data_IF_875252556516
#
_entry.id   IF_875252556516
#
_cell.length_a   1.000
_cell.length_b   1.000
_cell.length_c   1.000
_cell.angle_alpha   90.00
_cell.angle_beta   90.00
_cell.angle_gamma   90.00
#
_symmetry.space_group_name_H-M   'P 1'
#
loop_
_entity.id
_entity.type
_entity.pdbx_description
1 polymer ?
#
# COMPACT_ATOMS: atom_id res chain seq x y z
N UNK A 1 8.40 29.34 -2.26
CA UNK A 1 7.80 29.73 -0.90
C UNK A 1 7.06 28.34 0.02
N UNK A 2 6.71 28.53 1.04
CA UNK A 2 6.34 27.16 1.09
C UNK A 2 4.84 27.03 0.80
N UNK A 3 4.28 27.79 0.32
CA UNK A 3 3.26 27.81 0.00
C UNK A 3 3.34 27.26 -1.35
N UNK A 4 4.01 27.60 -2.32
CA UNK A 4 4.62 26.53 -3.45
C UNK A 4 4.83 25.13 -2.98
N UNK A 5 5.55 25.10 -2.44
CA UNK A 5 5.90 23.60 -2.21
C UNK A 5 4.84 22.94 -1.21
N UNK A 6 3.56 23.27 -0.99
CA UNK A 6 2.76 22.78 -0.38
C UNK A 6 2.03 22.21 -1.72
N UNK A 7 1.43 23.25 -2.50
CA UNK A 7 1.12 23.10 -3.39
C UNK A 7 1.50 21.72 -4.34
N UNK A 8 2.70 21.88 -4.67
CA UNK A 8 3.65 20.72 -5.23
C UNK A 8 3.10 19.28 -4.95
N UNK A 9 3.52 19.20 -3.53
CA UNK A 9 3.27 18.21 -2.65
C UNK A 9 1.99 17.49 -2.74
N UNK A 10 0.98 18.59 -2.98
CA UNK A 10 -0.51 18.06 -3.16
C UNK A 10 -0.54 17.76 -4.67
N UNK A 11 -0.13 18.31 -5.51
CA UNK A 11 -0.36 17.92 -6.96
C UNK A 11 0.38 16.54 -7.10
N UNK A 12 1.13 16.08 -6.54
CA UNK A 12 1.92 14.64 -6.46
C UNK A 12 1.23 13.88 -5.97
N UNK A 13 0.58 13.85 -4.96
CA UNK A 13 -0.20 13.51 -4.58
C UNK A 13 -1.57 12.58 -5.21
N UNK A 14 -1.81 13.88 -5.91
CA UNK A 14 -3.14 13.68 -6.69
C UNK A 14 -2.68 12.88 -8.39
N UNK A 15 -1.10 13.37 -8.44
CA UNK A 15 -0.93 12.45 -9.96
C UNK A 15 -0.60 10.90 -9.30
N UNK A 16 -0.54 10.55 -7.70
CA UNK A 16 -0.10 8.77 -7.34
C UNK A 16 -1.88 8.78 -7.18
N UNK A 17 -2.79 9.16 -6.60
CA UNK A 17 -4.19 9.18 -6.44
C UNK A 17 -5.05 9.59 -7.28
N UNK A 18 -5.52 10.13 -8.48
CA UNK A 18 -6.18 10.90 -9.05
C UNK A 18 -7.59 10.77 -8.73
N UNK A 19 -8.16 9.26 -8.22
CA UNK A 19 -9.64 9.71 -7.75
C UNK A 19 -9.80 10.77 -6.99
N UNK A 20 -8.94 10.91 -6.07
CA UNK A 20 -8.84 12.14 -4.82
C UNK A 20 -8.95 13.85 -5.33
N UNK A 21 -8.18 13.64 -6.58
CA UNK A 21 -8.57 14.80 -7.48
C UNK A 21 -10.18 15.34 -7.56
N UNK A 22 -10.94 14.53 -7.31
CA UNK A 22 -12.19 14.41 -8.27
C UNK A 22 -13.36 14.26 -6.55
N UNK A 23 -12.92 14.67 -5.67
CA UNK A 23 -13.34 14.66 -4.08
C UNK A 23 -12.38 16.09 -3.10
N UNK A 24 -11.98 17.00 -4.46
CA UNK A 24 -10.99 17.58 -3.30
C UNK A 24 -12.30 18.66 -2.21
N UNK A 25 -13.38 19.10 -2.81
CA UNK A 25 -14.35 19.34 -2.20
C UNK A 25 -15.02 18.80 -1.57
N UNK A 26 -14.99 17.43 -1.16
CA UNK A 26 -15.54 16.41 -0.23
C UNK A 26 -15.50 16.35 0.71
N UNK A 27 -16.07 16.31 2.12
CA UNK A 27 -15.48 16.26 3.42
C UNK A 27 -14.82 14.77 3.92
N UNK A 28 -14.16 14.15 4.22
CA UNK A 28 -13.03 12.96 4.03
C UNK A 28 -13.75 11.66 5.01
N UNK A 29 -14.73 12.47 5.63
CA UNK A 29 -15.47 11.38 6.42
C UNK A 29 -16.92 10.40 5.44
N UNK A 30 -16.80 11.43 4.12
CA UNK A 30 -18.11 10.96 3.41
C UNK A 30 -17.58 9.99 2.11
N UNK A 31 -16.49 9.76 2.26
CA UNK A 31 -15.13 9.15 1.42
C UNK A 31 -15.63 7.47 1.48
N UNK A 32 -15.62 7.09 0.21
CA UNK A 32 -15.35 5.14 0.33
C UNK A 32 -14.15 4.65 0.99
N UNK A 33 -14.81 3.34 2.07
CA UNK A 33 -13.08 2.90 2.78
C UNK A 33 -12.04 2.69 1.25
N UNK A 34 -12.05 2.65 0.33
CA UNK A 34 -11.21 2.62 -0.47
C UNK A 34 -10.28 4.07 -0.84
N UNK A 35 -11.04 5.52 -0.88
CA UNK A 35 -10.84 6.78 -1.07
C UNK A 35 -10.21 6.75 0.31
N UNK A 36 -10.78 6.40 1.62
CA UNK A 36 -10.01 6.90 2.42
C UNK A 36 -8.52 6.10 2.71
N UNK A 37 -8.37 4.93 2.27
CA UNK A 37 -6.91 4.28 2.35
C UNK A 37 -6.26 4.90 1.13
N UNK A 38 -6.60 5.27 0.06
CA UNK A 38 -5.65 6.10 -0.64
C UNK A 38 -5.38 7.73 0.20
N UNK A 39 -6.35 7.94 0.65
CA UNK A 39 -6.21 9.50 1.57
C UNK A 39 -5.22 9.37 2.56
N UNK A 40 -4.87 8.06 2.97
CA UNK A 40 -4.34 8.21 4.25
C UNK A 40 -2.57 7.78 3.91
N UNK A 41 -2.60 6.90 2.45
CA UNK A 41 -1.17 6.73 1.75
C UNK A 41 -0.85 7.99 1.51
N UNK A 42 -1.58 8.83 0.64
CA UNK A 42 -1.72 10.37 0.26
C UNK A 42 -0.60 11.26 1.13
N UNK A 43 -1.75 11.41 2.09
CA UNK A 43 -1.07 12.22 3.59
C UNK A 43 0.19 11.66 4.26
N UNK A 44 0.64 10.15 4.11
CA UNK A 44 1.61 10.16 4.20
C UNK A 44 2.77 10.73 2.80
N UNK A 45 2.78 10.58 2.34
CA UNK A 45 3.38 11.04 0.96
C UNK A 45 3.60 12.84 1.09
N UNK A 46 3.08 13.48 1.28
CA UNK A 46 3.08 14.91 1.79
C UNK A 46 4.33 15.12 2.12
N UNK A 47 4.78 14.12 3.29
CA UNK A 47 6.52 14.53 3.86
C UNK A 47 7.30 13.73 2.96
N UNK A 48 7.44 13.87 1.67
CA UNK A 48 8.51 13.37 1.07
C UNK A 48 9.21 12.48 1.17
N UNK A 49 8.36 10.81 2.07
CA UNK A 49 9.36 9.72 3.18
C UNK A 49 10.37 9.44 1.59
N UNK A 50 11.30 8.96 2.88
CA UNK A 50 12.12 7.74 2.52
C UNK A 50 11.48 5.85 2.34
N UNK A 51 11.25 5.81 3.35
CA UNK A 51 10.29 4.85 3.93
C UNK A 51 9.12 4.93 4.37
N UNK A 52 8.11 4.17 3.69
CA UNK A 52 6.46 4.04 3.67
C UNK A 52 5.96 2.42 4.66
N UNK A 53 5.49 2.73 5.84
CA UNK A 53 4.96 1.83 6.55
C UNK A 53 3.41 1.54 6.69
N UNK A 54 3.22 0.46 5.77
CA UNK A 54 1.55 0.27 5.68
C UNK A 54 1.37 -1.06 6.33
N UNK A 55 0.17 -1.05 7.27
CA UNK A 55 -0.34 -2.23 8.02
C UNK A 55 -2.02 -2.04 7.45
N UNK A 56 -1.90 -3.36 6.87
CA UNK A 56 -3.28 -3.54 6.38
C UNK A 56 -3.69 -2.64 5.28
N UNK A 57 -3.58 -2.08 4.35
CA UNK A 57 -3.95 -0.82 3.45
C UNK A 57 -4.89 -1.54 2.75
N UNK A 58 -5.70 -2.51 2.65
CA UNK A 58 -6.55 -3.21 1.78
C UNK A 58 -7.71 -3.88 2.62
N UNK A 59 -7.74 -3.95 4.07
CA UNK A 59 -8.85 -4.15 5.26
C UNK A 59 -9.87 -3.34 5.37
N UNK A 60 -10.65 -4.03 4.58
CA UNK A 60 -12.78 -3.67 4.15
C UNK A 60 -12.74 -2.84 3.33
N UNK A 61 -11.74 -3.33 2.23
CA UNK A 61 -11.85 -2.26 1.05
C UNK A 61 -12.31 -3.58 -0.11
N UNK A 62 -13.71 -2.65 -0.94
CA UNK A 62 -14.02 -3.94 -2.30
C UNK A 62 -12.62 -4.18 -3.30
N UNK A 63 -12.94 -5.62 -3.95
CA UNK A 63 -11.38 -6.33 -4.38
C UNK A 63 -11.49 -5.27 -5.42
N UNK A 64 -12.30 -4.73 -6.42
CA UNK A 64 -11.57 -3.94 -7.57
C UNK A 64 -11.10 -2.87 -7.00
N UNK A 65 -11.05 -1.56 -6.06
CA UNK A 65 -10.37 -1.07 -5.67
C UNK A 65 -8.81 -1.64 -4.74
N UNK A 66 -8.44 -2.79 -4.23
CA UNK A 66 -7.70 -3.31 -3.83
C UNK A 66 -7.04 -3.44 -5.38
N UNK A 67 -7.32 -3.55 -6.17
CA UNK A 67 -6.37 -3.67 -7.49
C UNK A 67 -5.28 -2.51 -7.68
N UNK A 68 -6.30 -1.21 -7.99
CA UNK A 68 -5.93 0.12 -7.98
C UNK A 68 -4.77 0.71 -6.79
N UNK A 69 -5.19 0.20 -5.46
CA UNK A 69 -4.11 0.52 -4.54
C UNK A 69 -2.94 -0.51 -4.56
N UNK A 70 -2.94 -1.69 -5.07
CA UNK A 70 -2.13 -2.42 -5.39
C UNK A 70 -0.79 -1.94 -6.61
N UNK A 71 -1.29 -1.30 -7.21
CA UNK A 71 -0.74 -0.76 -8.66
C UNK A 71 -0.03 0.32 -8.10
N UNK A 72 -0.86 1.26 -7.34
CA UNK A 72 -0.15 2.56 -7.13
C UNK A 72 0.94 2.23 -6.21
N UNK A 73 0.66 1.13 -5.31
CA UNK A 73 1.49 0.85 -3.84
C UNK A 73 3.51 0.32 -5.51
N UNK A 74 3.14 -0.48 -5.94
CA UNK A 74 4.05 -0.85 -6.94
C UNK A 74 4.95 0.39 -7.54
N UNK A 75 4.13 1.00 -8.23
CA UNK A 75 4.51 2.22 -8.85
C UNK A 75 5.72 3.55 -7.44
N UNK A 76 4.81 3.30 -6.35
CA UNK A 76 5.40 4.28 -4.98
C UNK A 76 6.96 3.01 -4.65
N UNK A 77 6.55 2.30 -4.78
CA UNK A 77 8.01 1.07 -4.48
C UNK A 77 9.28 1.43 -5.44
N UNK A 78 8.76 2.14 -6.29
CA UNK A 78 10.39 2.06 -7.64
C UNK A 78 11.05 3.01 -6.67
N UNK A 79 10.54 3.99 -6.09
CA UNK A 79 11.20 5.22 -5.75
C UNK A 79 11.28 5.44 -4.34
N UNK A 80 10.18 4.68 -3.50
CA UNK A 80 10.79 4.93 -1.65
C UNK A 80 10.67 3.34 -1.01
N UNK A 81 11.73 3.16 0.09
CA UNK A 81 11.47 2.16 0.34
C UNK A 81 10.07 1.69 1.26
N UNK A 82 9.71 0.76 1.04
CA UNK A 82 7.90 0.13 1.71
C UNK A 82 7.65 -1.51 2.52
N UNK A 83 7.64 -1.08 3.35
CA UNK A 83 7.35 -2.35 4.48
C UNK A 83 5.54 -2.30 4.41
N UNK A 84 4.76 -3.59 4.16
CA UNK A 84 3.92 -3.62 4.13
C UNK A 84 3.35 -5.12 4.65
N UNK A 85 2.14 -5.08 5.88
CA UNK A 85 1.95 -5.95 6.18
C UNK A 85 0.66 -5.98 5.85
N UNK A 86 0.39 -7.51 5.62
CA UNK A 86 -1.33 -7.51 4.57
C UNK A 86 -1.44 -9.06 4.88
N UNK A 87 -2.75 -9.41 5.01
CA UNK A 87 -2.58 -10.95 4.50
C UNK A 87 -3.68 -11.12 3.15
N UNK A 88 -4.15 -10.04 2.43
CA UNK A 88 -3.80 -10.18 0.96
C UNK A 88 -2.57 -10.65 -0.12
N UNK A 89 -2.08 -11.91 -0.30
CA UNK A 89 -1.17 -12.67 -0.37
C UNK A 89 -0.51 -11.98 -1.70
N UNK A 90 -1.35 -11.83 -2.69
CA UNK A 90 -0.85 -11.79 -3.88
C UNK A 90 -0.79 -10.17 -4.04
N UNK A 91 -1.45 -9.27 -3.22
CA UNK A 91 -1.25 -8.08 -3.32
C UNK A 91 0.32 -7.57 -2.41
N UNK A 92 0.37 -8.55 -1.79
CA UNK A 92 1.82 -8.01 -0.74
C UNK A 92 3.14 -9.06 -1.42
N UNK A 93 2.79 -10.23 -2.50
CA UNK A 93 4.12 -10.42 -3.15
C UNK A 93 4.32 -10.03 -4.63
N UNK A 94 2.61 -9.23 -4.97
CA UNK A 94 3.48 -8.29 -6.19
C UNK A 94 3.76 -6.96 -5.80
N UNK A 95 4.10 -6.09 -4.73
CA UNK A 95 4.69 -5.12 -4.40
C UNK A 95 5.96 -5.17 -3.66
N UNK A 96 6.02 -6.22 -2.92
CA UNK A 96 7.41 -6.79 -2.45
C UNK A 96 8.87 -7.00 -2.87
N UNK A 97 9.92 -6.95 -3.21
CA UNK A 97 10.89 -7.71 -3.35
C UNK A 97 11.37 -9.16 -2.55
N UNK A 98 10.77 -8.72 -1.76
CA UNK A 98 11.44 -10.12 -0.33
C UNK A 98 10.33 -9.50 0.83
N UNK A 99 9.86 -11.02 1.11
CA UNK A 99 9.00 -11.37 1.97
C UNK A 99 9.18 -12.10 3.27
N UNK A 100 8.47 -11.97 4.35
CA UNK A 100 8.66 -12.68 5.51
C UNK A 100 7.70 -12.90 5.77
N UNK A 101 6.95 -14.13 6.04
CA UNK A 101 6.01 -15.06 6.33
C UNK A 101 5.69 -15.12 7.89
N UNK A 102 4.98 -14.43 9.07
CA UNK A 102 4.94 -14.26 10.52
C UNK A 102 3.88 -15.43 10.97
N UNK A 103 4.03 -16.38 11.75
CA UNK A 103 3.46 -17.05 12.71
C UNK A 103 3.54 -17.15 13.98
N UNK A 104 2.69 -16.93 14.81
CA UNK A 104 3.04 -16.94 16.15
C UNK A 104 4.36 -16.02 16.61
N UNK A 105 4.50 -15.05 16.11
CA UNK A 105 5.47 -14.00 16.69
C UNK A 105 6.92 -14.68 16.19
N UNK A 106 7.14 -15.73 15.06
CA UNK A 106 7.87 -16.28 14.54
C UNK A 106 8.28 -16.00 12.67
N UNK A 107 9.68 -15.85 12.58
CA UNK A 107 9.28 -15.74 10.74
C UNK A 107 9.55 -17.65 10.68
N UNK A 108 8.42 -17.70 9.92
CA UNK A 108 8.29 -19.35 9.35
C UNK A 108 9.07 -19.32 8.01
N UNK A 109 8.40 -18.63 6.98
CA UNK A 109 9.15 -18.45 6.06
C UNK A 109 10.23 -17.20 5.37
N UNK A 110 10.64 -16.87 4.48
CA UNK A 110 11.12 -15.66 3.84
C UNK A 110 11.97 -16.34 2.93
N UNK A 111 12.67 -14.90 1.87
CA UNK A 111 12.85 -15.34 0.58
C UNK A 111 12.14 -14.01 -0.41
N UNK A 112 12.99 -13.86 -1.19
CA UNK A 112 12.76 -12.96 -2.81
C UNK A 112 11.28 -13.48 -3.15
N UNK A 113 10.20 -12.42 -3.12
CA UNK A 113 8.77 -12.89 -3.50
C UNK A 113 8.36 -13.94 -4.27
N UNK A 114 9.17 -13.91 -5.74
CA UNK A 114 9.00 -15.24 -6.57
C UNK A 114 9.12 -16.75 -5.69
N UNK A 115 9.84 -16.53 -4.91
CA UNK A 115 10.24 -17.65 -3.68
C UNK A 115 9.11 -17.72 -3.06
N UNK A 116 8.97 -17.17 -2.23
CA UNK A 116 7.92 -17.25 -1.29
C UNK A 116 6.67 -17.72 -2.20
N UNK A 117 6.20 -16.93 -2.83
CA UNK A 117 5.46 -17.39 -3.89
C UNK A 117 5.00 -18.87 -4.41
N UNK A 118 6.12 -19.63 -4.83
CA UNK A 118 5.95 -20.94 -5.77
C UNK A 118 6.22 -21.60 -4.29
N UNK A 119 6.31 -21.51 -3.33
CA UNK A 119 6.76 -22.25 -2.11
C UNK A 119 5.94 -23.19 -1.46
N UNK A 120 6.02 -24.52 -1.68
CA UNK A 120 4.72 -25.37 -1.00
C UNK A 120 4.14 -25.47 0.11
N UNK A 121 5.09 -24.31 1.24
CA UNK A 121 5.31 -24.39 2.81
C UNK A 121 4.28 -23.51 2.82
N UNK A 122 4.08 -22.22 2.29
CA UNK A 122 3.22 -21.28 1.95
C UNK A 122 1.74 -21.18 2.35
N UNK A 123 1.00 -22.36 1.93
CA UNK A 123 0.21 -23.09 2.04
C UNK A 123 -0.33 -23.59 3.34
N UNK A 124 0.79 -23.68 4.32
CA UNK A 124 0.29 -24.35 5.72
C UNK A 124 0.05 -23.22 6.44
N UNK A 125 0.77 -21.83 6.15
CA UNK A 125 0.22 -20.84 6.84
C UNK A 125 -0.62 -19.91 6.57
N UNK A 126 -1.36 -20.19 5.42
CA UNK A 126 -2.38 -19.06 4.98
C UNK A 126 -4.23 -19.99 5.30
N UNK A 127 -3.94 -21.47 5.19
CA UNK A 127 -5.00 -22.07 5.80
C UNK A 127 -5.84 -21.96 7.63
N UNK A 128 -6.48 -21.50 7.64
CA UNK A 128 -7.40 -21.17 9.09
C UNK A 128 -7.53 -21.87 10.17
#
# INVERSE_FOLDING_TARGET
SLASRKADAVDHVLTIFPKLGQRLDQPAGTLSGGERKMLAIGRAMLGDPKLLLLDEPTEGVWIGVIEEITERLIELAKNIAVIIVEQHLDLALRVANYAYVLDRGRVALQGAAGEVRSSPELLRYLAP
#
